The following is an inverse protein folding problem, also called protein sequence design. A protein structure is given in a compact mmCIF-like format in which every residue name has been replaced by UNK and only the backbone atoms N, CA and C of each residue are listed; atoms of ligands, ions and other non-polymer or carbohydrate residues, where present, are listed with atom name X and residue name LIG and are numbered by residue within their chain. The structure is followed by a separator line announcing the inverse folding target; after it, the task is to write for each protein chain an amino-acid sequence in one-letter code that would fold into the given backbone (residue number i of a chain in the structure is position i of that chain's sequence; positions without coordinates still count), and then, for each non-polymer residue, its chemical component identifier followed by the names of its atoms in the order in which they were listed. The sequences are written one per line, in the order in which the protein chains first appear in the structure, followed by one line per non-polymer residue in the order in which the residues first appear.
data_IF_385725913979
#
_entry.id   IF_385725913979
#
_cell.length_a   1.000
_cell.length_b   1.000
_cell.length_c   1.000
_cell.angle_alpha   90.00
_cell.angle_beta   90.00
_cell.angle_gamma   90.00
#
_symmetry.space_group_name_H-M   'P 1'
#
loop_
_entity.id
_entity.type
_entity.pdbx_description
1 polymer ?
#
# COMPACT_ATOMS: atom_id res chain seq x y z
N UNK A 1 19.15 -9.44 4.61
CA UNK A 1 20.39 -9.50 5.46
C UNK A 1 21.18 -10.63 4.86
N UNK A 2 20.34 -11.94 4.15
CA UNK A 2 21.64 -12.83 3.17
C UNK A 2 21.62 -11.64 1.50
N UNK A 3 21.00 -10.96 1.25
CA UNK A 3 21.59 -10.37 0.38
C UNK A 3 22.65 -9.50 -0.30
N UNK A 4 22.70 -8.66 1.73
CA UNK A 4 23.68 -7.96 1.66
C UNK A 4 25.04 -8.87 2.08
N UNK A 5 24.93 -9.96 2.68
CA UNK A 5 26.62 -10.65 3.18
C UNK A 5 26.84 -11.33 1.82
N UNK A 6 25.87 -11.53 0.69
CA UNK A 6 26.17 -11.96 -0.61
C UNK A 6 27.10 -10.85 -0.91
N UNK A 7 26.44 -9.88 -1.24
CA UNK A 7 26.67 -8.47 -2.06
C UNK A 7 28.43 -7.82 -1.71
N UNK A 8 28.62 -8.23 0.10
CA UNK A 8 29.81 -7.84 0.62
C UNK A 8 30.76 -8.80 0.03
N UNK A 9 30.36 -10.24 0.10
CA UNK A 9 31.44 -11.26 -0.15
C UNK A 9 32.22 -10.89 -1.69
N UNK A 10 30.67 -10.68 -2.49
CA UNK A 10 31.45 -10.49 -4.11
C UNK A 10 31.85 -8.77 -4.19
N UNK A 11 31.88 -7.78 -3.66
CA UNK A 11 32.39 -6.76 -3.60
C UNK A 11 31.19 -5.74 -4.52
N UNK A 12 30.10 -5.87 -4.22
CA UNK A 12 28.88 -5.33 -5.15
C UNK A 12 28.40 -4.45 -4.12
N UNK A 13 28.71 -4.47 -2.93
CA UNK A 13 28.35 -3.31 -1.97
C UNK A 13 29.78 -2.91 -1.67
N UNK A 14 29.70 -1.63 -1.15
CA UNK A 14 31.02 -0.83 -0.33
C UNK A 14 30.36 -1.10 1.05
N UNK A 15 31.24 -0.75 2.05
CA UNK A 15 31.35 -0.66 3.20
C UNK A 15 29.95 0.99 3.62
N UNK A 16 29.68 1.79 3.06
CA UNK A 16 28.38 2.96 3.37
C UNK A 16 27.29 1.78 2.70
N UNK A 17 26.91 1.55 1.74
CA UNK A 17 25.98 0.99 1.61
C UNK A 17 25.71 -0.20 2.33
N UNK A 18 26.32 -1.01 2.96
CA UNK A 18 26.36 -2.24 4.03
C UNK A 18 25.70 -1.31 5.02
N UNK A 19 26.48 -0.06 5.71
CA UNK A 19 26.14 0.56 7.02
C UNK A 19 24.30 0.99 6.85
N UNK A 20 24.39 1.91 5.75
CA UNK A 20 22.99 2.46 5.01
C UNK A 20 21.83 1.06 5.17
N UNK A 21 22.32 -0.11 4.77
CA UNK A 21 20.99 -1.48 4.76
C UNK A 21 20.53 -1.80 5.93
N UNK A 22 22.27 -1.89 6.81
CA UNK A 22 21.66 -2.43 8.36
C UNK A 22 21.26 -1.60 9.41
N UNK A 23 21.73 -0.01 9.19
CA UNK A 23 21.09 0.86 9.79
C UNK A 23 19.30 0.96 9.72
N UNK A 24 18.98 1.11 8.08
CA UNK A 24 17.59 1.08 8.19
C UNK A 24 16.87 -0.37 8.35
N UNK A 25 17.65 -1.59 8.38
CA UNK A 25 16.96 -3.00 8.94
C UNK A 25 16.90 -2.70 10.74
N UNK A 26 17.49 -1.86 11.47
CA UNK A 26 17.74 -1.60 12.72
C UNK A 26 16.13 -1.06 13.30
N UNK A 27 16.21 0.12 12.27
CA UNK A 27 15.07 1.21 12.46
C UNK A 27 13.34 0.49 12.14
N UNK A 28 13.57 -0.53 11.41
CA UNK A 28 12.13 -1.21 11.99
C UNK A 28 11.08 -1.21 12.61
N UNK A 29 11.46 -1.86 13.56
CA UNK A 29 10.80 -2.21 14.41
C UNK A 29 10.36 -0.48 14.77
N UNK A 30 10.95 0.49 15.19
CA UNK A 30 10.51 1.58 15.63
C UNK A 30 9.45 2.47 14.48
N UNK A 31 9.47 2.12 13.15
CA UNK A 31 9.04 2.74 12.14
C UNK A 31 7.51 1.73 11.77
N UNK A 32 7.52 0.69 12.53
CA UNK A 32 6.69 -0.55 12.08
C UNK A 32 5.51 0.31 13.29
N UNK A 33 5.93 0.69 14.63
CA UNK A 33 4.91 0.83 15.72
C UNK A 33 4.49 2.22 15.29
N UNK A 34 5.15 3.64 14.60
CA UNK A 34 4.69 4.37 14.11
C UNK A 34 3.88 4.13 13.74
N UNK A 35 3.79 3.13 11.89
CA UNK A 35 2.88 3.17 11.18
C UNK A 35 1.68 2.33 12.22
N UNK A 36 1.61 1.30 13.13
CA UNK A 36 0.59 0.68 13.82
C UNK A 36 -0.41 2.13 14.69
N UNK A 37 0.68 3.46 14.73
CA UNK A 37 -0.53 4.36 15.23
C UNK A 37 -0.88 5.16 14.50
N UNK A 38 -1.29 4.99 13.33
CA UNK A 38 -2.49 5.23 11.91
C UNK A 38 -3.70 4.31 11.96
N UNK A 39 -3.27 3.39 13.16
CA UNK A 39 -4.92 2.00 13.15
C UNK A 39 -6.36 3.14 13.24
N UNK A 40 -6.38 3.87 14.82
CA UNK A 40 -7.58 4.63 14.34
C UNK A 40 -8.12 5.58 13.13
N UNK A 41 -6.89 6.32 12.39
CA UNK A 41 -7.57 7.18 11.29
C UNK A 41 -7.84 5.85 9.95
N UNK A 42 -7.09 5.10 10.21
CA UNK A 42 -7.30 3.67 8.92
C UNK A 42 -8.76 3.34 9.25
N UNK A 43 -9.38 2.79 10.61
CA UNK A 43 -10.13 2.04 11.25
C UNK A 43 -11.27 3.20 10.69
N UNK A 44 -11.39 4.33 10.76
CA UNK A 44 -12.76 5.52 10.27
C UNK A 44 -12.72 5.40 8.52
N UNK A 45 -11.75 5.20 8.05
CA UNK A 45 -11.84 5.33 6.58
C UNK A 45 -12.58 4.17 5.93
N UNK A 46 -12.03 2.71 6.87
CA UNK A 46 -12.26 1.76 6.33
C UNK A 46 -14.04 1.42 6.33
N UNK A 47 -14.53 2.48 7.47
CA UNK A 47 -16.23 2.60 7.08
C UNK A 47 -16.61 2.79 5.65
N UNK A 48 -16.00 3.32 4.88
CA UNK A 48 -15.94 4.04 3.34
C UNK A 48 -16.07 2.74 2.72
N UNK A 49 -16.24 1.53 3.46
CA UNK A 49 -15.85 0.17 2.44
C UNK A 49 -17.01 -0.68 2.90
N UNK A 50 -18.06 -0.71 3.39
CA UNK A 50 -19.03 -1.15 3.57
C UNK A 50 -19.84 -1.84 2.79
N UNK A 51 -20.31 -1.01 1.66
CA UNK A 51 -21.04 -0.91 0.93
C UNK A 51 -20.37 -1.07 -0.76
N UNK A 52 -19.42 -1.30 -0.42
CA UNK A 52 -18.16 -1.47 -1.78
C UNK A 52 -18.08 -2.28 -2.23
N UNK A 53 -18.27 -3.26 -3.37
CA UNK A 53 -17.79 -4.02 -4.19
C UNK A 53 -16.77 -4.22 -4.80
N UNK A 54 -15.98 -3.30 -4.91
CA UNK A 54 -14.80 -3.20 -6.19
C UNK A 54 -13.77 -2.21 -5.48
N UNK A 55 -12.37 -1.99 -5.93
CA UNK A 55 -11.99 -1.33 -4.97
C UNK A 55 -10.53 -1.66 -5.87
N UNK A 56 -9.56 -0.07 -6.15
CA UNK A 56 -8.41 0.01 -7.53
C UNK A 56 -7.36 -0.08 -6.27
N UNK A 57 -5.86 -0.20 -6.36
CA UNK A 57 -5.15 -0.12 -6.27
C UNK A 57 -3.44 0.09 -6.84
N UNK A 58 -3.36 1.29 -7.03
CA UNK A 58 -2.02 2.47 -6.94
C UNK A 58 -0.69 2.05 -6.73
N UNK A 59 0.21 1.58 -7.14
CA UNK A 59 1.86 1.96 -6.84
C UNK A 59 2.73 2.20 -7.96
N UNK A 60 3.62 2.95 -8.18
CA UNK A 60 5.09 3.19 -8.86
C UNK A 60 5.82 2.05 -8.10
N UNK A 61 6.91 1.76 -9.70
CA UNK A 61 8.16 0.79 -9.12
C UNK A 61 7.67 0.13 -8.43
N UNK A 62 8.50 -0.47 -7.25
CA UNK A 62 8.54 -1.07 -6.11
C UNK A 62 7.04 -1.32 -5.58
N UNK A 63 6.75 0.00 -4.97
CA UNK A 63 5.49 -0.02 -4.94
C UNK A 63 3.64 -0.79 -5.29
N UNK A 64 4.38 -0.75 -6.64
CA UNK A 64 2.81 -1.59 -6.91
C UNK A 64 3.16 -2.88 -6.87
N UNK A 65 4.31 -3.67 -6.29
CA UNK A 65 4.16 -4.73 -5.42
C UNK A 65 3.05 -5.03 -4.34
N UNK A 66 3.56 -3.83 -3.64
CA UNK A 66 3.30 -3.40 -2.60
C UNK A 66 1.41 -3.32 -2.94
N UNK A 67 0.89 -2.19 -3.28
CA UNK A 67 -0.46 -2.06 -3.88
C UNK A 67 -0.80 -3.44 -4.16
N UNK A 68 -0.18 -4.71 -5.05
CA UNK A 68 -1.17 -5.59 -5.27
C UNK A 68 -0.97 -6.50 -3.89
N UNK A 69 -0.04 -6.22 -3.10
CA UNK A 69 0.01 -7.44 -1.71
C UNK A 69 -1.67 -6.33 -0.92
N UNK A 70 -1.70 -5.15 -0.74
CA UNK A 70 -3.12 -4.49 -0.13
C UNK A 70 -4.22 -4.89 -1.36
N UNK A 71 -4.43 -5.20 -2.23
CA UNK A 71 -5.27 -5.75 -3.18
C UNK A 71 -5.52 -6.92 -2.71
N UNK A 72 -4.71 -7.99 -2.33
CA UNK A 72 -4.54 -9.53 -2.33
C UNK A 72 -5.42 -9.43 -1.00
N UNK A 73 -4.88 -8.67 0.29
CA UNK A 73 -5.42 -8.94 1.41
C UNK A 73 -6.68 -8.19 1.45
N UNK A 74 -7.44 -7.22 0.60
CA UNK A 74 -8.46 -6.74 0.84
C UNK A 74 -9.73 -7.72 0.31
N UNK A 75 -8.89 -8.75 -0.69
CA UNK A 75 -9.81 -9.60 -1.66
C UNK A 75 -10.38 -11.03 -0.57
N UNK A 76 -8.72 -11.03 -0.08
CA UNK A 76 -8.56 -12.38 0.42
C UNK A 76 -9.81 -12.58 1.85
N UNK A 77 -10.40 -11.14 2.81
CA UNK A 77 -10.57 -11.59 3.83
C UNK A 77 -12.12 -10.47 4.01
N UNK A 78 -12.08 -9.44 3.30
CA UNK A 78 -13.57 -8.39 2.74
C UNK A 78 -14.61 -9.43 1.67
N UNK A 79 -13.93 -10.18 0.52
CA UNK A 79 -14.64 -10.60 -0.69
C UNK A 79 -14.70 -9.25 -1.33
N UNK A 80 -14.07 -8.29 -1.36
CA UNK A 80 -14.33 -6.91 -2.13
C UNK A 80 -13.20 -7.51 -3.45
N UNK A 81 -13.91 -7.19 -4.73
CA UNK A 81 -12.72 -6.89 -5.45
C UNK A 81 -11.76 -6.14 -5.79
N UNK A 82 -10.61 -6.62 -5.73
CA UNK A 82 -9.66 -5.63 -5.49
C UNK A 82 -8.45 -6.08 -6.65
N UNK A 83 -8.23 -4.80 -7.27
CA UNK A 83 -7.48 -4.87 -8.29
C UNK A 83 -6.22 -3.89 -8.08
N UNK A 84 -4.58 -4.32 -8.20
CA UNK A 84 -3.80 -3.66 -8.29
C UNK A 84 -3.12 -2.94 -9.83
N UNK A 85 -2.90 -1.81 -9.91
CA UNK A 85 -2.07 -1.59 -11.47
C UNK A 85 -1.24 -0.11 -10.98
N UNK A 86 -0.20 -0.44 -11.88
CA UNK A 86 1.13 0.31 -12.14
C UNK A 86 0.06 1.72 -12.31
N UNK A 87 0.52 2.91 -11.48
CA UNK A 87 -0.43 3.86 -11.97
C UNK A 87 -0.05 4.84 -13.46
N UNK A 88 0.82 4.50 -13.82
CA UNK A 88 1.07 4.95 -15.06
C UNK A 88 0.47 3.94 -15.80
N UNK A 89 0.33 2.72 -16.15
CA UNK A 89 -0.56 2.37 -17.29
C UNK A 89 -2.28 2.63 -16.62
N UNK A 90 -2.69 3.08 -16.20
CA UNK A 90 -4.50 3.29 -15.97
C UNK A 90 -4.89 4.00 -17.16
N UNK A 91 -4.59 4.74 -17.55
CA UNK A 91 -4.47 5.55 -19.59
C UNK A 91 -4.60 3.88 -20.11
N UNK A 92 -4.28 3.09 -20.05
CA UNK A 92 -4.38 1.82 -21.35
C UNK A 92 -5.36 1.02 -20.91
N UNK A 93 -6.80 1.16 -19.75
CA UNK A 93 -7.87 0.60 -19.61
C UNK A 93 -8.44 1.07 -18.49
N UNK A 94 -7.34 1.04 -17.15
CA UNK A 94 -8.07 0.72 -16.08
C UNK A 94 -9.01 1.99 -15.27
N UNK A 95 -8.76 3.20 -16.09
CA UNK A 95 -9.20 4.55 -15.75
C UNK A 95 -10.56 4.73 -16.06
N UNK A 96 -10.92 3.94 -17.07
CA UNK A 96 -12.54 3.48 -17.29
C UNK A 96 -13.00 3.40 -15.91
N UNK A 97 -12.66 2.45 -15.16
CA UNK A 97 -13.52 1.85 -13.96
C UNK A 97 -13.92 3.10 -13.19
N UNK A 98 -12.84 3.96 -13.11
CA UNK A 98 -12.97 5.10 -12.18
C UNK A 98 -13.90 5.93 -11.87
N UNK A 99 -15.20 5.85 -10.87
CA UNK A 99 -15.91 6.89 -10.99
C UNK A 99 -16.32 7.04 -9.46
N UNK A 100 -16.98 7.81 -9.14
CA UNK A 100 -17.19 8.31 -7.46
C UNK A 100 -17.44 7.05 -6.33
N UNK A 101 -17.84 6.06 -6.96
CA UNK A 101 -18.10 4.87 -6.37
C UNK A 101 -17.12 4.25 -6.11
N UNK A 102 -15.87 4.06 -6.86
CA UNK A 102 -14.77 2.66 -6.90
C UNK A 102 -13.57 3.77 -5.99
N UNK A 103 -13.60 3.17 -4.35
CA UNK A 103 -12.29 3.66 -3.76
C UNK A 103 -10.89 3.41 -4.80
N UNK A 104 -10.31 4.13 -4.52
CA UNK A 104 -8.75 3.84 -5.01
C UNK A 104 -8.11 4.58 -3.91
N UNK A 105 -6.70 3.40 -3.68
CA UNK A 105 -6.13 3.75 -2.96
C UNK A 105 -4.51 3.67 -3.17
N UNK A 106 -3.65 4.59 -2.92
CA UNK A 106 -2.63 4.46 -3.13
C UNK A 106 -1.10 4.60 -2.63
N UNK A 107 0.10 4.03 -2.74
CA UNK A 107 0.88 4.32 -1.83
C UNK A 107 2.03 4.73 -2.45
N UNK A 108 2.56 6.18 -2.16
CA UNK A 108 3.13 7.23 -2.48
C UNK A 108 4.47 7.37 -1.16
N UNK A 109 5.42 6.81 -1.23
CA UNK A 109 6.96 7.00 -0.75
C UNK A 109 7.55 8.16 -1.50
N UNK A 110 8.18 8.77 -0.74
CA UNK A 110 9.22 9.66 -0.86
C UNK A 110 10.49 9.36 -2.07
N UNK A 111 9.74 9.32 -3.34
CA UNK A 111 11.30 8.41 -4.70
C UNK A 111 10.79 9.27 -5.69
N UNK A 112 12.07 8.83 -6.34
CA UNK A 112 12.14 9.38 -8.12
C UNK A 112 10.94 9.82 -8.74
N UNK A 113 10.11 8.59 -7.98
CA UNK A 113 8.67 8.35 -8.98
C UNK A 113 7.69 8.90 -8.83
N UNK A 114 7.70 9.66 -7.59
CA UNK A 114 6.45 10.35 -6.98
C UNK A 114 5.69 11.89 -7.62
N UNK A 115 6.69 12.48 -8.44
CA UNK A 115 5.98 13.17 -9.26
C UNK A 115 5.03 12.70 -10.39
N UNK A 116 5.64 11.52 -11.04
CA UNK A 116 4.66 10.95 -11.59
C UNK A 116 3.29 10.30 -11.14
N UNK A 117 3.66 10.20 -9.92
CA UNK A 117 2.40 9.23 -9.09
C UNK A 117 1.71 10.95 -8.86
N UNK A 118 1.76 11.60 -8.23
CA UNK A 118 1.11 12.77 -8.00
C UNK A 118 0.41 13.11 -9.66
N UNK A 119 0.79 13.12 -10.63
CA UNK A 119 0.11 13.69 -11.54
C UNK A 119 -0.79 12.66 -11.99
N UNK A 120 -0.76 11.05 -11.68
CA UNK A 120 -1.72 10.26 -11.83
C UNK A 120 -3.11 9.95 -11.11
N UNK A 121 -2.46 10.64 -9.55
CA UNK A 121 -3.48 10.85 -8.55
C UNK A 121 -4.44 12.37 -9.41
N UNK A 122 -4.16 12.89 -9.80
CA UNK A 122 -4.44 14.30 -10.34
C UNK A 122 -5.82 13.68 -11.40
N UNK A 123 -5.08 12.83 -12.44
CA UNK A 123 -6.09 11.88 -13.44
C UNK A 123 -7.40 11.47 -12.80
N UNK A 124 -6.95 10.59 -11.54
CA UNK A 124 -7.96 9.83 -10.76
C UNK A 124 -9.21 10.83 -10.04
N UNK A 125 -8.70 11.57 -9.57
CA UNK A 125 -8.86 12.65 -8.63
C UNK A 125 -10.39 13.38 -9.83
N UNK A 126 -9.90 13.71 -11.10
CA UNK A 126 -10.87 14.64 -11.89
C UNK A 126 -12.45 13.91 -12.22
N UNK A 127 -11.97 12.40 -12.56
CA UNK A 127 -13.00 11.52 -12.41
C UNK A 127 -14.05 11.01 -11.19
N UNK A 128 -13.74 12.04 -10.46
CA UNK A 128 -14.56 12.07 -9.20
C UNK A 128 -14.50 10.91 -7.50
N UNK A 129 -13.46 10.26 -8.17
CA UNK A 129 -12.92 8.68 -7.31
C UNK A 129 -12.88 9.52 -5.55
N UNK A 130 -12.85 8.68 -4.91
CA UNK A 130 -12.70 8.68 -3.26
C UNK A 130 -11.75 7.99 -3.28
N UNK A 131 -10.68 8.85 -2.77
CA UNK A 131 -8.77 8.35 -2.78
C UNK A 131 -8.56 8.10 -1.20
N UNK A 132 -8.03 7.46 -1.08
CA UNK A 132 -6.73 7.17 0.04
C UNK A 132 -5.72 7.20 -0.10
N UNK A 133 -4.73 7.90 0.19
CA UNK A 133 -3.35 7.40 -0.19
C UNK A 133 -2.39 7.74 1.08
N UNK A 134 -1.77 6.67 1.35
CA UNK A 134 -0.69 6.37 2.47
C UNK A 134 0.53 7.04 1.75
N UNK A 135 1.39 7.74 2.48
CA UNK A 135 2.13 8.42 1.91
C UNK A 135 3.49 8.74 2.95
N UNK A 136 4.41 8.77 2.63
CA UNK A 136 5.84 9.34 3.85
C UNK A 136 5.45 10.50 3.89
N UNK A 137 5.97 11.18 5.11
CA UNK A 137 5.77 12.83 5.69
C UNK A 137 6.93 13.50 4.20
N UNK A 138 7.23 13.09 3.92
CA UNK A 138 8.59 13.70 3.12
C UNK A 138 7.72 13.83 1.92
N UNK A 139 6.55 12.91 1.48
CA UNK A 139 6.01 12.81 0.07
C UNK A 139 4.87 14.10 0.00
N UNK A 140 4.57 14.70 1.08
CA UNK A 140 3.94 16.18 0.83
C UNK A 140 2.90 15.88 -0.44
N UNK A 141 1.81 14.78 -0.44
CA UNK A 141 1.10 14.93 -1.39
C UNK A 141 -0.16 15.82 -1.32
N UNK A 142 -0.54 16.71 -1.73
CA UNK A 142 -1.44 17.68 -1.31
C UNK A 142 -2.86 17.10 -1.43
N UNK A 143 -3.61 16.95 -0.16
CA UNK A 143 -4.34 16.93 -0.29
C UNK A 143 -5.84 17.40 -0.96
N UNK A 144 -7.01 17.43 -1.64
CA UNK A 144 -7.70 17.93 -2.23
C UNK A 144 -8.94 17.06 -1.79
N UNK A 145 -10.29 17.62 -2.80
CA UNK A 145 -11.73 17.38 -2.39
C UNK A 145 -11.59 16.10 -2.78
N UNK A 146 -12.44 14.98 -1.89
CA UNK A 146 -12.49 13.66 -1.42
C UNK A 146 -11.61 12.64 -1.76
N UNK A 147 -10.52 13.33 -1.22
CA UNK A 147 -9.01 12.53 -1.35
C UNK A 147 -8.65 12.56 0.24
N UNK A 148 -8.22 11.86 0.69
CA UNK A 148 -7.96 11.52 2.04
C UNK A 148 -6.11 10.72 1.91
N UNK A 149 -4.94 11.51 3.12
CA UNK A 149 -3.71 11.82 3.15
C UNK A 149 -3.59 10.95 4.15
N UNK A 150 -2.87 10.11 4.72
CA UNK A 150 -2.47 9.38 5.58
C UNK A 150 -0.75 9.31 5.99
N UNK A 151 -0.37 10.05 6.84
CA UNK A 151 1.17 9.90 6.92
C UNK A 151 1.41 9.05 7.64
N UNK A 152 2.36 7.96 7.21
CA UNK A 152 2.80 7.02 7.98
C UNK A 152 4.03 6.98 8.73
N UNK A 153 5.33 8.01 8.04
CA UNK A 153 6.35 7.96 9.10
C UNK A 153 6.79 8.68 7.61
N UNK A 154 8.26 9.10 8.30
CA UNK A 154 9.48 9.62 7.70
C UNK A 154 10.39 9.27 7.46
N UNK A 155 11.17 9.74 6.70
CA UNK A 155 12.49 9.26 6.23
C UNK A 155 13.04 7.59 5.83
N UNK A 156 11.99 7.00 5.47
CA UNK A 156 11.71 5.67 4.93
C UNK A 156 12.52 5.61 3.63
N UNK A 157 13.68 4.85 4.15
CA UNK A 157 15.00 4.22 2.94
C UNK A 157 14.20 2.99 1.96
N UNK A 158 14.74 3.38 1.26
CA UNK A 158 14.32 2.13 -0.43
C UNK A 158 14.49 0.63 0.08
N UNK A 159 14.58 0.46 1.19
CA UNK A 159 14.53 -1.15 1.77
C UNK A 159 13.24 -1.26 2.23
N UNK A 160 13.30 -0.21 3.42
CA UNK A 160 12.25 0.10 4.77
C UNK A 160 10.71 0.23 3.95
N UNK A 161 11.13 0.91 3.34
CA UNK A 161 9.51 1.54 2.84
C UNK A 161 8.69 0.78 2.12
N UNK A 162 8.91 -0.64 1.44
CA UNK A 162 8.06 -1.77 1.14
C UNK A 162 7.38 -2.30 2.46
N UNK A 163 8.68 -2.72 3.23
CA UNK A 163 7.63 -3.39 4.44
C UNK A 163 6.55 -2.37 5.40
N UNK A 164 7.15 -1.01 5.46
CA UNK A 164 5.87 -0.10 6.49
C UNK A 164 5.13 0.12 5.63
N UNK A 165 4.69 0.27 4.27
CA UNK A 165 3.89 0.71 3.48
C UNK A 165 2.69 -0.32 3.45
N UNK A 166 2.98 -2.03 3.67
CA UNK A 166 2.55 -3.09 3.99
C UNK A 166 1.58 -3.26 4.52
N UNK A 167 2.15 -2.44 6.06
CA UNK A 167 1.29 -2.59 7.47
C UNK A 167 -0.34 -1.63 7.25
N UNK A 168 -0.44 -0.30 6.49
CA UNK A 168 -1.70 0.08 7.23
C UNK A 168 -2.64 -0.28 5.75
N UNK A 169 -2.07 -1.03 4.67
CA UNK A 169 -2.87 -1.61 3.50
C UNK A 169 -3.17 -2.81 4.55
N UNK A 170 -2.82 -4.18 5.39
CA UNK A 170 -3.30 -4.76 5.84
C UNK A 170 -4.05 -4.60 7.01
N UNK A 171 -4.32 -3.21 8.22
CA UNK A 171 -5.20 -2.69 8.81
C UNK A 171 -6.69 -2.33 8.16
N UNK A 172 -6.46 -1.22 7.08
CA UNK A 172 -7.16 -1.26 6.30
C UNK A 172 -8.13 -2.77 5.78
N UNK A 173 -7.26 -3.58 5.15
CA UNK A 173 -8.08 -5.16 4.71
C UNK A 173 -8.67 -5.54 5.85
N UNK A 174 -8.48 -5.44 7.21
CA UNK A 174 -8.83 -5.77 8.62
C UNK A 174 -9.81 -5.28 8.81
N UNK A 175 -9.99 -4.12 9.15
CA UNK A 175 -11.02 -3.21 9.52
C UNK A 175 -11.97 -3.04 8.82
N UNK A 176 -11.74 -3.24 7.24
CA UNK A 176 -13.12 -3.51 6.21
C UNK A 176 -13.42 -4.93 6.23
N UNK A 177 -12.72 -6.26 6.48
CA UNK A 177 -13.00 -7.46 6.81
C UNK A 177 -14.39 -7.40 8.03
N UNK A 178 -13.96 -6.76 9.52
CA UNK A 178 -14.53 -6.54 10.83
C UNK A 178 -15.94 -5.93 10.11
N UNK A 179 -15.67 -4.58 9.44
CA UNK A 179 -17.18 -3.75 9.11
C UNK A 179 -18.26 -4.86 8.02
N UNK A 180 -17.60 -5.71 7.10
CA UNK A 180 -18.35 -6.62 6.86
C UNK A 180 -18.63 -7.99 7.28
N UNK A 181 -18.36 -7.88 8.69
CA UNK A 181 -18.70 -9.34 9.30
C UNK A 181 -17.98 -10.68 8.63
N UNK A 182 -17.25 -9.89 8.10
CA UNK A 182 -16.25 -12.22 7.59
C UNK A 182 -15.41 -11.92 8.37
N UNK A 183 -14.94 -13.50 8.28
CA UNK A 183 -13.64 -13.95 9.43
C UNK A 183 -12.81 -13.85 8.61
N UNK A 184 -11.52 -13.05 9.17
CA UNK A 184 -10.23 -12.31 9.18
C UNK A 184 -9.46 -13.99 8.93
N UNK A 185 -9.83 -14.84 9.93
CA UNK A 185 -8.70 -15.84 10.68
C UNK A 185 -9.37 -17.02 9.72
N UNK A 186 -10.11 -17.03 9.44
CA UNK A 186 -10.75 -18.57 8.17
C UNK A 186 -11.83 -17.87 7.14
N UNK A 187 -11.28 -16.87 6.01
CA UNK A 187 -12.02 -16.78 4.89
C UNK A 187 -12.56 -18.27 4.55
N UNK A 188 -13.47 -17.77 3.36
CA UNK A 188 -14.08 -18.77 2.81
C UNK A 188 -13.21 -19.33 1.63
N UNK A 189 -13.41 -20.11 1.29
CA UNK A 189 -12.42 -21.37 0.15
C UNK A 189 -11.23 -21.35 0.22
N UNK A 190 -10.46 -20.67 0.78
CA UNK A 190 -9.05 -20.46 1.43
C UNK A 190 -8.25 -21.24 2.22
N UNK A 191 -7.42 -22.16 2.33
CA UNK A 191 -7.01 -23.35 3.18
C UNK A 191 -5.63 -23.31 2.87
N UNK A 192 -4.78 -23.49 4.26
CA UNK A 192 -3.52 -23.91 4.14
C UNK A 192 -2.68 -24.13 3.64
N UNK A 193 -3.19 -25.34 3.49
CA UNK A 193 -2.82 -26.28 2.45
C UNK A 193 -3.88 -27.17 1.66
N UNK A 194 -4.02 -26.88 0.19
CA UNK A 194 -4.84 -27.75 -0.66
C UNK A 194 -3.96 -28.99 -0.81
N UNK A 195 -4.93 -30.06 -0.12
CA UNK A 195 -4.81 -31.34 -0.62
C UNK A 195 -6.08 -31.65 -2.07
N UNK A 196 -5.95 -30.89 -3.02
CA UNK A 196 -6.81 -32.01 -4.39
C UNK A 196 -5.98 -33.23 -4.55
N UNK A 197 -6.92 -33.99 -4.13
CA UNK A 197 -6.88 -35.70 -4.82
C UNK A 197 -7.73 -35.73 -5.76
#
# INVERSE_FOLDING_TARGET
LLVCSIGKLKNTINTKQEKEIVDGLRKLPGLINDALLQESQIKKLAARFKDKSSALFLGRGTMYAIAMEGALKLKEISYIHAEAYPAGELKHGPIALIDKNMPVIAVAPNDELLGKLKSNLQEVKSRGSQMIVFEDEDSKVQEMEAMEVIQITSNLGRISAPIIFTIPLQLLSYHVALIKGTDVDKPRNLAKSVTVE
#
